data_IF_378780568420
#
_entry.id   IF_378780568420
#
_cell.length_a   1.000
_cell.length_b   1.000
_cell.length_c   1.000
_cell.angle_alpha   90.00
_cell.angle_beta   90.00
_cell.angle_gamma   90.00
#
_symmetry.space_group_name_H-M   'P 1'
#
loop_
_entity.id
_entity.type
_entity.pdbx_description
1 polymer ?
#
# COMPACT_ATOMS: atom_id res chain seq x y z
N UNK A 1 26.74 -1.97 -17.25
CA UNK A 1 26.23 -2.45 -15.73
C UNK A 1 25.18 -3.83 -16.20
N UNK A 2 25.21 -5.07 -15.13
CA UNK A 2 24.34 -5.71 -14.79
C UNK A 2 23.94 -5.74 -13.81
N UNK A 3 22.65 -5.29 -13.57
CA UNK A 3 21.61 -5.24 -11.96
C UNK A 3 20.70 -5.89 -11.79
N UNK A 4 20.97 -6.65 -11.06
CA UNK A 4 19.89 -7.98 -10.27
C UNK A 4 19.20 -7.72 -9.11
N UNK A 5 19.35 -6.71 -8.98
CA UNK A 5 18.90 -5.98 -7.18
C UNK A 5 17.57 -5.39 -7.31
N UNK A 6 16.70 -6.02 -8.44
CA UNK A 6 15.32 -5.12 -8.39
C UNK A 6 14.83 -5.28 -7.37
N UNK A 7 14.91 -5.96 -6.58
CA UNK A 7 13.96 -6.61 -5.48
C UNK A 7 14.07 -5.44 -4.11
N UNK A 8 15.39 -4.80 -4.32
CA UNK A 8 15.47 -3.54 -3.19
C UNK A 8 15.33 -2.45 -4.01
N UNK A 9 15.25 -2.13 -5.39
CA UNK A 9 14.76 -1.00 -6.00
C UNK A 9 14.78 -1.02 -7.45
N UNK A 10 13.94 -0.90 -8.72
CA UNK A 10 14.32 -0.57 -9.89
C UNK A 10 15.19 0.34 -9.95
N UNK A 11 16.49 0.34 -10.82
CA UNK A 11 17.47 0.87 -11.01
C UNK A 11 17.13 2.11 -11.97
N UNK A 12 17.17 0.94 -13.03
CA UNK A 12 16.75 1.75 -14.37
C UNK A 12 15.39 2.26 -14.20
N UNK A 13 14.73 3.38 -14.46
CA UNK A 13 14.09 3.86 -14.58
C UNK A 13 13.27 4.23 -16.34
N UNK A 14 12.57 4.20 -16.43
CA UNK A 14 11.44 4.88 -17.78
C UNK A 14 11.67 6.30 -17.67
N UNK A 15 12.33 6.63 -18.76
CA UNK A 15 12.51 7.85 -19.57
C UNK A 15 11.70 9.04 -19.08
N UNK A 16 10.32 8.81 -19.22
CA UNK A 16 9.38 9.37 -18.30
C UNK A 16 8.98 9.59 -16.90
N UNK A 17 9.90 8.98 -16.02
CA UNK A 17 9.66 9.42 -14.55
C UNK A 17 10.67 10.58 -14.34
N UNK A 18 11.98 10.47 -14.67
CA UNK A 18 13.01 11.79 -14.34
C UNK A 18 12.45 12.88 -14.53
N UNK A 19 11.68 12.94 -16.14
CA UNK A 19 11.17 13.83 -16.92
C UNK A 19 10.13 14.35 -15.90
N UNK A 20 8.76 13.61 -15.55
CA UNK A 20 7.67 13.86 -15.04
C UNK A 20 7.88 14.71 -13.42
N UNK A 21 9.61 14.23 -13.08
CA UNK A 21 9.51 14.91 -11.50
C UNK A 21 10.36 15.71 -11.84
N UNK A 22 11.51 16.54 -12.90
CA UNK A 22 12.01 17.99 -13.23
C UNK A 22 10.94 18.71 -13.85
N UNK A 23 10.03 18.08 -14.56
CA UNK A 23 8.71 19.07 -14.83
C UNK A 23 7.90 19.60 -13.70
N UNK A 24 7.53 18.73 -12.69
CA UNK A 24 6.78 18.95 -11.27
C UNK A 24 7.66 19.67 -10.89
N UNK A 25 8.54 19.85 -10.20
CA UNK A 25 9.77 20.67 -9.86
C UNK A 25 9.71 22.30 -10.29
N UNK A 26 9.38 22.61 -11.83
CA UNK A 26 9.54 23.73 -12.38
C UNK A 26 8.49 24.26 -12.39
N UNK A 27 7.34 23.76 -12.23
CA UNK A 27 5.97 24.15 -12.74
C UNK A 27 4.92 23.73 -11.72
N UNK A 28 4.80 23.19 -10.88
CA UNK A 28 4.29 22.72 -10.08
C UNK A 28 4.05 23.67 -8.50
N UNK A 29 3.09 23.93 -7.52
CA UNK A 29 2.94 24.11 -6.18
C UNK A 29 2.28 23.28 -5.31
N UNK A 30 2.06 23.81 -4.09
CA UNK A 30 1.14 23.09 -3.57
C UNK A 30 -0.12 22.89 -4.06
N UNK A 31 -1.13 21.69 -4.42
CA UNK A 31 -2.30 21.06 -4.53
C UNK A 31 -2.95 21.64 -3.91
N UNK A 32 -4.22 22.18 -3.90
CA UNK A 32 -5.60 22.30 -2.71
C UNK A 32 -5.70 23.71 -2.08
N UNK A 33 -4.28 24.69 -2.22
CA UNK A 33 -4.01 25.93 -1.61
C UNK A 33 -4.67 27.25 -2.34
N UNK A 34 -4.73 26.68 -3.69
CA UNK A 34 -5.08 28.24 -4.36
C UNK A 34 -5.75 27.81 -5.72
N UNK A 35 -6.61 28.83 -6.71
CA UNK A 35 -7.00 28.75 -8.36
C UNK A 35 -6.19 28.86 -8.92
N UNK A 36 -4.74 29.24 -9.02
CA UNK A 36 -3.63 29.24 -9.93
C UNK A 36 -3.46 28.48 -10.39
N UNK A 37 -2.92 28.80 -11.51
CA UNK A 37 -2.31 27.16 -12.23
C UNK A 37 -1.23 26.22 -12.28
N UNK A 38 -0.02 26.53 -11.54
CA UNK A 38 0.79 25.32 -10.71
C UNK A 38 0.35 24.83 -9.89
N UNK A 39 -1.00 25.39 -8.76
CA UNK A 39 -1.66 24.69 -8.03
C UNK A 39 -2.30 23.58 -8.72
N UNK A 40 -3.30 24.27 -9.67
CA UNK A 40 -4.10 22.94 -10.59
C UNK A 40 -3.17 22.13 -11.13
N UNK A 41 -2.54 22.17 -11.88
CA UNK A 41 -1.17 21.39 -12.37
C UNK A 41 -0.91 20.69 -11.04
N UNK A 42 -1.03 20.83 -10.42
CA UNK A 42 -0.49 20.05 -9.23
C UNK A 42 -1.53 18.99 -8.90
N UNK A 43 -2.73 19.57 -8.09
CA UNK A 43 -3.98 18.69 -7.97
C UNK A 43 -4.34 17.82 -9.14
N UNK A 44 -4.68 18.07 -10.38
CA UNK A 44 -4.37 17.14 -11.51
C UNK A 44 -3.52 16.04 -11.84
N UNK A 45 -2.00 16.08 -11.62
CA UNK A 45 -1.36 15.14 -11.32
C UNK A 45 -1.43 14.22 -9.72
N UNK A 46 -2.07 14.85 -9.14
CA UNK A 46 -2.18 14.09 -8.02
C UNK A 46 -3.40 13.14 -8.68
N UNK A 47 -4.52 13.71 -9.10
CA UNK A 47 -5.95 13.05 -9.29
C UNK A 47 -5.69 11.48 -10.26
N UNK A 48 -4.69 12.35 -11.69
CA UNK A 48 -4.27 11.45 -12.20
C UNK A 48 -3.24 10.08 -12.31
N UNK A 49 -2.77 10.23 -11.04
CA UNK A 49 -1.89 9.42 -10.28
C UNK A 49 -2.88 8.05 -9.50
N UNK A 50 -3.85 8.99 -9.14
CA UNK A 50 -4.71 8.03 -8.93
C UNK A 50 -5.64 6.97 -9.16
N UNK A 51 -6.37 7.78 -10.47
CA UNK A 51 -6.63 7.59 -11.36
C UNK A 51 -6.42 6.33 -12.50
N UNK A 52 -4.43 6.20 -12.65
CA UNK A 52 -3.77 5.05 -13.30
C UNK A 52 -3.77 4.31 -12.07
N UNK A 53 -3.69 4.52 -11.03
CA UNK A 53 -3.86 3.54 -9.97
C UNK A 53 -4.28 2.70 -9.43
N UNK A 54 -5.90 3.08 -9.59
CA UNK A 54 -7.26 2.46 -9.64
C UNK A 54 -7.11 1.73 -10.56
N UNK A 55 -7.13 2.35 -12.00
CA UNK A 55 -7.18 1.15 -12.88
C UNK A 55 -6.27 0.20 -13.24
N UNK A 56 -5.20 0.27 -12.56
CA UNK A 56 -3.88 -1.07 -12.97
C UNK A 56 -4.48 -1.93 -11.66
N UNK A 57 -4.96 -1.11 -10.57
CA UNK A 57 -5.15 -2.43 -9.53
C UNK A 57 -7.39 -3.20 -9.28
N UNK A 58 -7.58 -2.40 -10.15
CA UNK A 58 -9.34 -2.66 -10.19
C UNK A 58 -9.64 -2.27 -9.30
N UNK A 59 -9.48 -0.87 -8.78
CA UNK A 59 -9.88 -0.24 -6.65
C UNK A 59 -11.21 0.39 -7.80
N UNK A 60 -12.30 0.55 -6.78
CA UNK A 60 -13.63 0.91 -7.30
C UNK A 60 -13.15 2.65 -7.11
N UNK A 61 -13.00 3.46 -6.88
CA UNK A 61 -12.28 4.83 -6.35
C UNK A 61 -10.83 5.20 -6.37
N UNK A 62 -10.83 6.23 -6.80
CA UNK A 62 -9.56 7.27 -6.97
C UNK A 62 -9.82 7.68 -5.62
N UNK A 63 -10.60 7.52 -5.36
CA UNK A 63 -10.30 8.20 -3.41
C UNK A 63 -9.66 7.25 -2.31
N UNK A 64 -9.71 5.42 -2.88
CA UNK A 64 -9.20 4.56 -2.21
C UNK A 64 -7.83 4.29 -2.31
N UNK A 65 -7.50 5.40 -2.91
CA UNK A 65 -5.76 5.32 -3.11
C UNK A 65 -5.15 6.24 -2.57
N UNK A 66 -4.66 5.93 -1.56
CA UNK A 66 -3.87 7.22 -0.52
C UNK A 66 -2.35 6.78 -1.08
N UNK A 67 -1.90 8.13 -0.96
CA UNK A 67 -0.59 8.04 -1.10
C UNK A 67 0.58 7.83 0.08
N UNK A 68 1.92 7.37 0.23
CA UNK A 68 2.68 7.16 1.47
C UNK A 68 3.87 7.56 0.99
N UNK A 69 4.38 7.63 2.30
CA UNK A 69 5.86 7.37 1.73
C UNK A 69 7.04 6.80 1.37
N UNK A 70 6.40 4.88 2.16
CA UNK A 70 6.79 4.03 1.36
C UNK A 70 5.95 2.99 1.78
N UNK A 71 6.05 1.47 1.30
CA UNK A 71 5.22 0.49 2.17
C UNK A 71 5.39 -0.08 3.13
N UNK A 72 6.42 0.58 4.09
CA UNK A 72 6.18 0.55 5.85
C UNK A 72 5.25 1.29 6.26
N UNK A 73 5.01 2.86 5.59
CA UNK A 73 4.32 3.48 6.15
C UNK A 73 2.60 3.00 5.56
N UNK A 74 2.47 2.73 4.20
CA UNK A 74 0.97 1.82 4.11
C UNK A 74 0.56 1.04 4.60
N UNK A 75 2.34 0.07 5.35
CA UNK A 75 1.61 -1.01 6.04
C UNK A 75 1.72 -0.73 7.69
N UNK A 76 1.93 0.03 7.84
CA UNK A 76 1.83 0.70 9.29
C UNK A 76 0.47 1.38 9.75
N UNK A 77 -0.25 2.05 8.67
CA UNK A 77 -1.47 2.99 7.88
C UNK A 77 -2.75 1.11 8.56
N UNK A 78 -2.54 0.12 7.69
CA UNK A 78 -2.95 -0.87 7.47
C UNK A 78 -3.35 -1.92 8.58
N UNK A 79 -1.93 -2.31 9.24
CA UNK A 79 -2.11 -3.22 10.58
C UNK A 79 -3.26 -2.15 11.67
N UNK A 80 -1.97 -1.28 12.22
CA UNK A 80 -2.80 -0.11 13.34
C UNK A 80 -3.94 0.13 13.47
N UNK A 81 -4.87 0.10 11.70
CA UNK A 81 -6.35 0.49 11.60
C UNK A 81 -6.76 -1.04 11.83
N UNK A 82 -6.43 -2.13 12.11
CA UNK A 82 -7.15 -3.36 12.23
C UNK A 82 -6.94 -4.53 13.21
N UNK A 83 -5.60 -4.10 13.42
CA UNK A 83 -5.18 -5.00 15.21
C UNK A 83 -4.91 -3.58 15.96
N UNK A 84 -5.34 -4.14 17.27
CA UNK A 84 -5.17 -3.58 19.01
C UNK A 84 -4.40 -3.86 19.48
N UNK A 85 -3.47 -2.44 20.09
CA UNK A 85 -2.40 -3.17 21.13
C UNK A 85 -2.70 -4.92 21.43
N UNK A 86 -2.05 -5.43 21.52
CA UNK A 86 -2.05 -6.79 22.34
C UNK A 86 -2.72 -7.89 21.69
N UNK A 87 -3.63 -7.48 20.59
CA UNK A 87 -4.60 -8.13 19.40
C UNK A 87 -3.83 -9.15 19.07
N UNK A 88 -5.09 -10.36 18.24
CA UNK A 88 -4.07 -11.58 18.07
C UNK A 88 -4.66 -11.54 16.40
N UNK A 89 -3.31 -11.57 15.63
CA UNK A 89 -3.22 -11.64 13.64
C UNK A 89 -2.68 -12.82 13.29
N UNK A 90 -2.91 -12.98 12.23
CA UNK A 90 -2.16 -14.24 11.16
C UNK A 90 -1.82 -13.40 10.47
N UNK A 91 -0.54 -14.03 10.58
CA UNK A 91 0.25 -13.92 9.02
C UNK A 91 1.27 -14.93 8.70
N UNK A 92 1.73 -14.87 7.16
CA UNK A 92 2.72 -15.79 6.62
C UNK A 92 3.63 -15.65 7.46
N UNK A 93 4.82 -16.80 6.97
CA UNK A 93 6.17 -17.52 7.37
C UNK A 93 6.89 -16.42 6.79
N UNK A 94 6.52 -15.67 5.77
CA UNK A 94 7.92 -14.90 5.00
C UNK A 94 7.81 -13.44 4.91
N UNK A 95 6.97 -12.56 6.27
CA UNK A 95 6.85 -11.36 5.98
C UNK A 95 8.05 -10.13 6.23
N UNK A 96 8.03 -9.26 5.28
CA UNK A 96 8.79 -8.51 5.49
C UNK A 96 8.68 -7.26 7.04
N UNK A 97 10.25 -7.15 7.64
CA UNK A 97 10.46 -6.61 8.50
C UNK A 97 9.66 -5.23 8.77
N UNK A 98 8.84 -4.55 7.80
CA UNK A 98 7.60 -3.74 7.77
C UNK A 98 6.39 -4.14 8.20
N UNK A 99 6.61 -5.57 8.49
CA UNK A 99 4.97 -6.23 8.96
C UNK A 99 5.22 -6.33 10.64
N UNK A 100 6.33 -7.20 10.54
CA UNK A 100 6.60 -8.30 11.94
C UNK A 100 7.34 -6.98 12.84
N UNK A 101 7.80 -5.96 12.94
CA UNK A 101 8.04 -5.07 13.36
C UNK A 101 6.56 -3.80 14.20
N UNK A 102 5.88 -3.92 13.18
CA UNK A 102 4.85 -3.32 13.85
C UNK A 102 4.14 -3.82 14.79
N UNK A 103 4.28 -5.21 14.33
CA UNK A 103 3.11 -6.00 14.71
C UNK A 103 4.09 -6.06 16.43
N UNK A 104 5.18 -6.35 16.39
CA UNK A 104 5.90 -6.26 17.94
C UNK A 104 5.60 -4.87 18.58
N UNK A 105 5.81 -3.65 17.63
CA UNK A 105 5.31 -2.24 18.46
C UNK A 105 3.97 -2.58 18.87
N UNK A 106 3.02 -3.31 18.39
CA UNK A 106 1.73 -3.32 18.93
C UNK A 106 1.41 -4.45 20.54
N UNK A 107 2.36 -5.16 20.59
CA UNK A 107 2.55 -6.53 21.74
C UNK A 107 1.45 -7.50 21.24
N UNK A 108 1.47 -7.49 19.89
CA UNK A 108 0.34 -8.46 19.32
C UNK A 108 0.86 -9.75 19.28
N UNK A 109 -0.36 -10.96 19.65
CA UNK A 109 -0.41 -11.81 19.31
C UNK A 109 -0.12 -13.00 18.16
N UNK A 110 0.84 -12.97 17.58
CA UNK A 110 1.28 -13.91 16.53
C UNK A 110 1.02 -15.08 16.05
N UNK A 111 -0.26 -15.51 15.27
CA UNK A 111 -0.47 -17.05 14.59
C UNK A 111 0.37 -17.23 13.07
N UNK A 112 1.26 -17.44 13.53
CA UNK A 112 2.05 -17.73 11.87
C UNK A 112 1.45 -18.69 11.59
N UNK A 113 0.92 -18.72 10.31
CA UNK A 113 0.68 -19.62 9.16
C UNK A 113 1.89 -20.17 8.09
N UNK A 114 2.36 -21.05 8.83
CA UNK A 114 3.89 -21.97 8.64
C UNK A 114 3.67 -22.41 7.78
N UNK A 115 4.12 -22.56 6.54
CA UNK A 115 4.45 -23.65 5.53
C UNK A 115 5.94 -23.75 4.65
N UNK A 116 5.96 -24.60 3.89
CA UNK A 116 6.88 -24.96 3.12
C UNK A 116 7.41 -23.79 2.22
N UNK A 117 8.60 -23.92 1.22
CA UNK A 117 8.54 -22.66 0.21
C UNK A 117 7.83 -23.49 -0.81
N UNK A 118 6.80 -22.82 -1.83
CA UNK A 118 6.75 -23.02 -2.94
C UNK A 118 5.76 -24.03 -3.00
N UNK A 119 4.74 -24.26 -1.67
CA UNK A 119 3.92 -25.12 -0.98
C UNK A 119 2.41 -24.20 -1.30
N UNK A 120 1.67 -23.90 -2.48
CA UNK A 120 0.55 -22.89 -2.13
C UNK A 120 -0.38 -23.93 -1.30
N UNK A 121 -0.56 -25.40 -1.59
CA UNK A 121 -2.09 -25.70 -0.77
C UNK A 121 -1.67 -25.75 0.43
N UNK A 122 -0.29 -26.21 1.34
CA UNK A 122 0.14 -26.30 2.63
C UNK A 122 -0.32 -24.73 3.38
N UNK A 123 -0.04 -23.66 2.07
CA UNK A 123 0.08 -22.79 2.90
C UNK A 123 -1.29 -21.89 2.93
N UNK A 124 -2.01 -22.69 2.32
CA UNK A 124 -3.61 -22.25 2.03
C UNK A 124 -4.31 -23.03 3.90
N UNK A 125 -3.73 -24.10 3.89
CA UNK A 125 -4.25 -25.13 5.15
C UNK A 125 -3.50 -24.02 6.71
N UNK A 126 -2.66 -23.91 6.31
CA UNK A 126 -1.95 -23.43 7.26
C UNK A 126 -2.29 -21.60 8.03
N UNK A 127 -3.16 -21.41 6.36
CA UNK A 127 -3.92 -20.03 6.78
C UNK A 127 -5.34 -20.10 7.42
N UNK A 128 -6.17 -21.11 6.82
CA UNK A 128 -7.13 -22.01 7.22
C UNK A 128 -7.44 -22.41 8.87
N UNK A 129 -5.79 -22.87 9.28
CA UNK A 129 -5.81 -23.11 10.99
C UNK A 129 -5.93 -21.78 11.60
N UNK A 130 -4.80 -20.68 11.03
CA UNK A 130 -4.40 -19.70 11.78
C UNK A 130 -5.79 -18.60 12.15
N UNK A 131 -6.73 -18.58 10.80
CA UNK A 131 -7.64 -17.99 11.18
C UNK A 131 -8.52 -18.39 12.23
N UNK A 132 -8.62 -19.88 12.32
CA UNK A 132 -9.61 -20.53 13.54
C UNK A 132 -9.53 -20.29 14.97
N UNK A 133 -8.05 -19.44 15.16
CA UNK A 133 -7.70 -19.37 16.35
C UNK A 133 -8.48 -17.72 16.79
N UNK A 134 -8.88 -17.47 16.23
CA UNK A 134 -9.95 -15.88 16.41
C UNK A 134 -9.24 -14.60 16.71
N UNK A 135 -8.26 -14.57 15.41
CA UNK A 135 -7.70 -13.79 14.63
C UNK A 135 -8.40 -12.26 14.40
N UNK A 136 -7.91 -11.17 14.72
CA UNK A 136 -8.07 -9.64 14.50
C UNK A 136 -8.39 -9.30 13.21
N UNK A 137 -7.07 -9.40 12.26
CA UNK A 137 -6.77 -9.97 10.82
C UNK A 137 -6.07 -10.56 10.82
N UNK A 138 -5.45 -11.14 9.23
CA UNK A 138 -4.50 -11.51 8.58
C UNK A 138 -3.70 -10.66 8.12
N UNK A 139 -2.62 -10.60 7.83
CA UNK A 139 -1.38 -9.97 6.98
C UNK A 139 -0.36 -11.05 5.82
N UNK A 140 -0.59 -11.24 4.65
CA UNK A 140 -0.05 -12.10 3.67
C UNK A 140 0.84 -10.97 2.51
N UNK A 141 1.90 -11.42 3.00
CA UNK A 141 3.11 -11.01 1.56
C UNK A 141 2.88 -11.48 0.40
N UNK A 142 2.69 -10.74 -0.66
CA UNK A 142 2.35 -11.36 -2.02
C UNK A 142 3.46 -12.10 -2.80
N UNK A 143 4.51 -11.81 -2.77
CA UNK A 143 5.95 -12.51 -3.03
C UNK A 143 6.91 -11.88 -1.89
N UNK A 144 7.75 -12.97 -1.77
CA UNK A 144 8.80 -13.35 -0.78
C UNK A 144 10.00 -12.38 -1.66
N UNK A 145 10.50 -11.38 -0.66
CA UNK A 145 11.52 -10.66 -0.87
C UNK A 145 13.10 -11.25 -1.02
N UNK A 146 13.22 -12.57 -0.17
CA UNK A 146 13.94 -13.04 -0.04
C UNK A 146 13.90 -14.36 -0.96
N UNK A 147 12.92 -15.01 -1.09
CA UNK A 147 12.91 -16.94 -2.14
C UNK A 147 12.27 -16.58 -3.43
N UNK A 148 12.01 -15.00 -3.40
CA UNK A 148 10.81 -15.30 -4.60
C UNK A 148 9.20 -16.35 -4.79
N UNK A 149 9.14 -16.85 -3.80
CA UNK A 149 8.16 -17.46 -3.44
C UNK A 149 7.03 -16.69 -3.36
N UNK A 150 5.73 -17.10 -4.71
CA UNK A 150 4.76 -16.63 -4.52
C UNK A 150 3.46 -16.66 -3.75
N UNK A 151 2.78 -16.53 -2.73
CA UNK A 151 1.94 -16.86 -2.10
C UNK A 151 0.51 -16.98 -2.76
N UNK A 152 -0.42 -17.74 -2.56
CA UNK A 152 -2.06 -17.71 -3.20
C UNK A 152 -2.45 -17.15 -2.31
N UNK A 153 -2.60 -15.40 -2.94
CA UNK A 153 -2.87 -14.60 -2.04
C UNK A 153 -4.96 -14.72 -2.45
N UNK A 154 -4.86 -15.10 -3.66
CA UNK A 154 -6.87 -15.30 -3.91
C UNK A 154 -7.38 -16.19 -3.05
N UNK A 155 -6.63 -17.43 -3.13
CA UNK A 155 -7.42 -18.23 -1.85
C UNK A 155 -6.96 -17.76 -0.38
N UNK A 156 -6.12 -16.98 -0.29
CA UNK A 156 -6.43 -16.33 1.54
C UNK A 156 -6.96 -15.22 1.63
N UNK A 157 -7.25 -15.01 0.31
CA UNK A 157 -8.27 -14.17 0.58
C UNK A 157 -10.18 -14.26 0.52
N UNK A 158 -10.20 -15.76 -0.59
CA UNK A 158 -11.45 -16.38 -0.10
C UNK A 158 -11.62 -16.66 1.45
N UNK A 159 -10.49 -17.14 1.91
CA UNK A 159 -10.41 -17.83 3.66
C UNK A 159 -10.61 -16.69 4.26
N UNK A 160 -10.42 -15.88 4.28
CA UNK A 160 -10.39 -14.67 5.16
C UNK A 160 -11.65 -13.68 5.10
N UNK A 161 -12.41 -13.80 3.91
CA UNK A 161 -13.81 -13.14 3.62
C UNK A 161 -14.55 -14.30 4.44
N UNK A 162 -14.50 -16.09 4.26
CA UNK A 162 -15.37 -17.15 4.58
C UNK A 162 -15.59 -17.00 6.42
N UNK A 163 -14.04 -16.37 6.93
CA UNK A 163 -14.13 -15.84 8.38
C UNK A 163 -14.54 -14.86 8.83
N UNK A 164 -14.61 -14.21 8.26
CA UNK A 164 -15.09 -12.71 8.22
C UNK A 164 -14.06 -11.76 9.06
N UNK A 165 -12.58 -12.02 8.26
CA UNK A 165 -11.11 -11.39 9.14
C UNK A 165 -10.95 -10.75 7.86
N UNK A 166 -10.71 -9.30 8.19
CA UNK A 166 -9.86 -8.36 7.31
C UNK A 166 -8.27 -8.86 6.87
N UNK A 167 -8.03 -8.71 5.69
CA UNK A 167 -6.66 -9.16 4.84
C UNK A 167 -5.66 -7.99 4.81
N UNK A 168 -4.83 -7.81 4.99
CA UNK A 168 -3.68 -6.65 4.55
C UNK A 168 -2.67 -7.59 3.70
N UNK A 169 -2.50 -6.75 2.52
CA UNK A 169 -1.92 -7.78 1.51
C UNK A 169 -0.53 -6.62 1.34
N UNK A 170 0.73 -7.41 1.78
CA UNK A 170 2.07 -6.94 1.36
C UNK A 170 2.09 -6.77 -0.20
N UNK A 171 1.84 -5.91 -1.12
CA UNK A 171 2.43 -6.11 -2.31
C UNK A 171 3.61 -5.73 -3.12
N UNK A 172 4.75 -5.67 -1.86
CA UNK A 172 6.03 -4.81 -2.02
C UNK A 172 6.79 -5.44 -3.42
N UNK A 173 6.62 -6.47 -3.79
CA UNK A 173 7.86 -7.13 -4.79
C UNK A 173 6.33 -7.50 -5.88
N UNK A 174 5.49 -7.72 -5.65
CA UNK A 174 4.39 -8.02 -6.81
C UNK A 174 3.49 -6.93 -7.35
N UNK A 175 3.57 -5.42 -7.11
CA UNK A 175 2.89 -4.59 -7.47
C UNK A 175 3.56 -3.77 -8.64
N UNK A 176 2.91 -3.63 -9.79
CA UNK A 176 3.67 -3.54 -11.49
C UNK A 176 4.15 -4.92 -11.51
N UNK A 177 3.90 -6.42 -11.25
CA UNK A 177 4.79 -6.93 -11.97
C UNK A 177 4.04 -8.51 -12.30
N UNK A 178 3.00 -8.37 -11.26
CA UNK A 178 1.99 -9.44 -11.26
C UNK A 178 0.64 -8.84 -10.98
N UNK A 179 -0.35 -9.31 -11.63
CA UNK A 179 -1.94 -9.08 -11.67
C UNK A 179 -2.14 -8.87 -10.19
N UNK A 180 -2.89 -7.73 -9.92
CA UNK A 180 -3.69 -7.53 -8.42
C UNK A 180 -5.01 -6.97 -8.90
N UNK A 181 -5.93 -7.47 -8.63
CA UNK A 181 -7.30 -7.35 -8.84
C UNK A 181 -7.85 -7.39 -7.56
N UNK A 182 -7.78 -5.57 -7.06
CA UNK A 182 -8.17 -5.82 -5.47
C UNK A 182 -10.19 -5.75 -5.00
N UNK A 183 -10.40 -5.70 -6.53
CA UNK A 183 -12.07 -5.76 -6.23
C UNK A 183 -12.33 -7.38 -6.04
N UNK A 184 -11.51 -8.44 -7.08
CA UNK A 184 -11.75 -9.59 -6.68
C UNK A 184 -11.46 -10.28 -5.79
N UNK A 185 -9.82 -9.58 -5.02
CA UNK A 185 -9.20 -10.13 -3.50
C UNK A 185 -10.36 -10.04 -2.23
N UNK A 186 -10.94 -8.54 -2.29
CA UNK A 186 -12.06 -7.98 -1.37
C UNK A 186 -11.11 -7.90 -0.14
N UNK A 187 -9.91 -7.71 -0.30
CA UNK A 187 -8.31 -6.94 0.83
C UNK A 187 -9.08 -5.37 1.43
N UNK A 188 -8.91 -5.75 2.98
CA UNK A 188 -8.82 -4.05 3.70
C UNK A 188 -8.30 -3.39 2.89
N UNK A 189 -6.90 -3.99 2.70
CA UNK A 189 -5.68 -3.28 2.54
C UNK A 189 -4.95 -3.88 1.51
N UNK A 190 -4.30 -3.04 0.45
CA UNK A 190 -3.14 -3.34 -0.53
C UNK A 190 -1.98 -2.78 -0.34
N UNK A 191 -0.99 -2.81 0.56
CA UNK A 191 0.33 -2.07 0.62
C UNK A 191 1.16 -2.34 -0.16
N UNK A 192 1.95 -0.84 -0.76
CA UNK A 192 3.26 -1.02 -2.18
C UNK A 192 4.17 0.37 -2.06
N UNK A 193 4.81 0.17 -2.79
CA UNK A 193 6.14 0.66 -2.56
C UNK A 193 6.29 1.29 -4.35
N UNK A 194 6.24 2.70 -4.54
CA UNK A 194 6.16 3.46 -6.09
C UNK A 194 7.54 2.75 -6.60
N UNK A 195 8.70 2.86 -5.71
CA UNK A 195 10.02 2.49 -6.35
C UNK A 195 10.37 0.98 -6.67
N UNK A 196 9.70 0.62 -6.79
CA UNK A 196 10.24 -1.55 -7.21
C UNK A 196 9.26 -1.74 -8.62
N UNK A 197 8.29 -2.38 -8.92
CA UNK A 197 7.66 -2.87 -9.79
C UNK A 197 7.19 -1.38 -10.47
N UNK A 198 6.23 -0.62 -9.71
CA UNK A 198 6.02 0.58 -10.69
C UNK A 198 6.82 1.45 -11.07
N UNK A 199 8.00 1.63 -10.83
CA UNK A 199 9.07 2.34 -11.49
C UNK A 199 8.97 4.22 -10.97
N UNK A 200 8.19 3.97 -9.91
CA UNK A 200 8.50 5.44 -9.53
C UNK A 200 9.58 5.78 -8.37
N UNK A 201 9.69 6.93 -8.27
CA UNK A 201 11.02 7.52 -7.31
C UNK A 201 10.70 7.14 -5.77
N UNK A 202 12.14 6.72 -4.66
CA UNK A 202 11.94 6.42 -3.65
C UNK A 202 10.97 7.38 -3.07
N UNK A 203 10.82 7.41 -2.18
CA UNK A 203 10.17 7.78 -0.77
C UNK A 203 8.52 8.26 -1.60
N UNK A 204 8.37 7.62 -2.36
CA UNK A 204 6.51 6.90 -2.64
C UNK A 204 6.52 5.84 -2.28
N UNK A 205 4.51 5.84 -2.11
CA UNK A 205 4.29 4.16 -2.34
C UNK A 205 2.58 4.76 -1.80
N UNK A 206 1.98 3.47 -2.43
CA UNK A 206 0.59 3.26 -2.62
C UNK A 206 0.25 2.73 -1.17
N UNK A 207 -1.06 3.06 -0.78
CA UNK A 207 -2.14 1.85 0.61
C UNK A 207 -3.68 2.36 -0.35
N UNK A 208 -3.82 0.97 -1.52
CA UNK A 208 -5.58 1.13 -1.73
C UNK A 208 -6.29 0.42 -0.21
N UNK A 209 -7.25 1.37 0.07
CA UNK A 209 -8.10 1.23 0.99
C UNK A 209 -9.71 0.38 0.31
N UNK A 210 -9.53 -0.83 1.40
CA UNK A 210 -11.09 -1.21 0.49
C UNK A 210 -12.02 -1.66 1.95
N UNK A 211 -11.09 -1.23 3.20
CA UNK A 211 -11.54 -0.80 4.62
C UNK A 211 -11.19 0.09 5.11
N UNK A 212 -12.00 0.68 6.21
CA UNK A 212 -12.20 1.45 7.42
C UNK A 212 -10.86 1.61 7.99
N UNK A 213 -9.82 2.77 7.54
CA UNK A 213 -8.94 3.27 8.27
C UNK A 213 -8.21 4.19 9.12
N UNK A 214 -8.00 4.19 10.10
CA UNK A 214 -7.34 5.26 11.18
C UNK A 214 -6.31 5.69 10.80
N UNK A 215 -6.11 7.08 10.96
CA UNK A 215 -4.75 8.42 10.15
C UNK A 215 -3.78 7.67 11.59
N UNK A 216 -2.82 7.52 10.75
CA UNK A 216 -1.39 7.56 11.64
C UNK A 216 -0.95 8.39 12.18
N UNK A 217 -0.68 9.62 11.12
CA UNK A 217 -0.29 11.04 11.45
C UNK A 217 -1.61 11.75 11.82
N UNK A 218 -1.44 12.85 12.46
CA UNK A 218 -2.57 14.17 12.59
C UNK A 218 -1.63 15.02 11.80
N UNK A 219 -2.15 16.18 11.28
CA UNK A 219 -2.25 17.09 10.18
C UNK A 219 -2.70 18.26 9.49
N UNK A 220 -2.72 19.05 8.83
CA UNK A 220 -3.35 19.73 7.96
C UNK A 220 -3.09 19.20 6.57
N UNK A 221 -4.58 18.75 6.07
CA UNK A 221 -4.89 17.91 5.02
C UNK A 221 -5.08 18.90 3.49
N UNK A 222 -5.22 20.24 4.21
CA UNK A 222 -5.90 21.08 2.99
C UNK A 222 -7.31 21.14 3.05
N UNK A 223 -7.65 20.45 3.62
CA UNK A 223 -9.61 20.41 3.44
C UNK A 223 -9.67 20.70 4.96
N UNK A 224 -11.35 21.38 5.73
CA UNK A 224 -11.82 21.56 6.36
C UNK A 224 -10.79 21.88 7.82
N UNK A 225 -10.55 22.78 7.45
CA UNK A 225 -9.04 23.38 8.08
C UNK A 225 -9.72 23.84 9.32
N UNK A 226 -10.95 24.24 9.74
CA UNK A 226 -12.02 24.73 11.32
C UNK A 226 -11.85 23.43 12.02
N UNK A 227 -11.79 22.11 11.69
CA UNK A 227 -11.70 21.50 12.58
C UNK A 227 -10.67 20.49 13.20
N UNK A 228 -10.56 20.51 14.64
CA UNK A 228 -9.44 19.86 15.21
C UNK A 228 -9.13 18.54 14.96
N UNK A 229 -10.41 17.63 14.05
CA UNK A 229 -9.91 16.21 13.95
C UNK A 229 -9.77 15.68 12.32
N UNK A 230 -9.27 15.35 12.21
CA UNK A 230 -9.16 14.73 10.72
C UNK A 230 -10.44 14.36 9.84
N UNK A 231 -10.38 14.82 8.73
CA UNK A 231 -11.22 15.11 7.96
C UNK A 231 -12.34 12.89 8.06
N UNK A 232 -13.07 12.90 7.66
CA UNK A 232 -13.77 11.43 7.64
C UNK A 232 -13.56 10.86 6.40
N UNK A 233 -13.71 11.73 5.71
CA UNK A 233 -13.23 10.96 4.18
C UNK A 233 -11.66 10.79 3.67
N UNK A 234 -11.92 9.49 3.21
CA UNK A 234 -10.32 9.01 2.03
C UNK A 234 -10.59 9.96 0.49
N UNK A 235 -8.96 10.54 0.51
CA UNK A 235 -7.89 10.40 0.98
C UNK A 235 -7.46 10.98 1.91
N UNK A 236 -8.08 12.21 2.38
CA UNK A 236 -7.66 13.24 3.14
C UNK A 236 -7.45 12.59 4.64
N UNK A 237 -8.49 12.05 5.26
CA UNK A 237 -8.30 11.32 6.31
C UNK A 237 -6.96 10.81 6.88
N UNK A 238 -5.86 10.17 5.40
CA UNK A 238 -4.52 9.19 5.91
C UNK A 238 -3.61 10.76 5.09
N UNK A 239 -3.59 11.47 4.64
CA UNK A 239 -3.02 12.38 4.27
C UNK A 239 -2.42 13.55 4.79
N UNK A 240 -1.91 13.66 5.68
CA UNK A 240 -1.47 14.34 6.70
C UNK A 240 -0.14 14.82 6.02
N UNK A 241 -0.30 16.49 5.55
CA UNK A 241 0.84 17.65 5.58
C UNK A 241 0.89 17.27 3.74
N UNK A 242 2.33 18.18 3.22
CA UNK A 242 2.02 18.22 1.84
C UNK A 242 2.66 17.72 1.27
N UNK A 243 1.77 17.14 0.05
CA UNK A 243 2.51 16.37 -0.68
C UNK A 243 4.05 15.85 -1.12
N UNK A 244 4.55 15.00 -1.83
CA UNK A 244 5.53 15.07 -2.39
C UNK A 244 4.66 15.20 -3.78
N UNK A 245 4.64 16.58 -4.52
CA UNK A 245 3.94 16.45 -5.76
C UNK A 245 5.27 15.89 -6.82
N UNK A 246 6.26 16.38 -7.13
CA UNK A 246 7.13 16.06 -8.06
C UNK A 246 7.54 14.15 -7.52
N UNK A 247 7.78 13.52 -6.75
CA UNK A 247 7.58 12.01 -6.43
C UNK A 247 6.43 11.76 -7.02
N UNK A 248 5.02 12.07 -7.01
CA UNK A 248 3.75 11.40 -7.44
C UNK A 248 3.93 11.60 -8.60
N UNK A 249 4.38 13.26 -9.33
CA UNK A 249 4.33 13.00 -10.81
C UNK A 249 5.14 11.46 -11.32
N UNK A 250 6.78 11.12 -10.96
CA UNK A 250 7.25 10.36 -11.28
C UNK A 250 6.78 8.63 -11.12
N UNK A 251 5.84 8.51 -9.68
CA UNK A 251 4.70 7.29 -9.79
C UNK A 251 3.86 7.55 -10.74
N UNK A 252 3.25 9.02 -10.94
CA UNK A 252 2.32 8.27 -12.29
C UNK A 252 2.66 7.98 -13.81
N UNK A 253 3.95 8.73 -13.52
CA UNK A 253 4.63 8.67 -14.78
C UNK A 253 5.25 6.60 -15.47
N UNK A 254 5.98 6.32 -13.86
CA UNK A 254 5.62 4.93 -13.80
C UNK A 254 4.66 3.92 -14.14
N UNK A 255 3.52 4.22 -13.58
CA UNK A 255 2.54 3.83 -13.44
C UNK A 255 1.72 3.36 -14.88
N UNK A 256 1.93 4.43 -15.49
CA UNK A 256 1.59 4.79 -17.04
C UNK A 256 2.32 4.03 -18.16
#
# INVERSE_FOLDING_TARGET
MIYLDSAATTFQKPAAVPRAVQQAMRTMSSPGRGGYESARLAEETLFRCRKSAAALFSVPSEEQIVFTMNATHALNIAIKSLVRPGGRVAVSGYEHNAVTRVLHALRAEVVVAAAPLFSPQETLEAFERALKAGVEAAVCTHVSNVFGDILPIEGVAQLCREAGVPLVIDASQSAGVLPIDCKALGAAFVAMPGHKGLYGPQGTGLLLCGGEALPLLQGGTGSESLRQEMPDFLPDRLEAGTHNVPGIAGLAAGID
#
